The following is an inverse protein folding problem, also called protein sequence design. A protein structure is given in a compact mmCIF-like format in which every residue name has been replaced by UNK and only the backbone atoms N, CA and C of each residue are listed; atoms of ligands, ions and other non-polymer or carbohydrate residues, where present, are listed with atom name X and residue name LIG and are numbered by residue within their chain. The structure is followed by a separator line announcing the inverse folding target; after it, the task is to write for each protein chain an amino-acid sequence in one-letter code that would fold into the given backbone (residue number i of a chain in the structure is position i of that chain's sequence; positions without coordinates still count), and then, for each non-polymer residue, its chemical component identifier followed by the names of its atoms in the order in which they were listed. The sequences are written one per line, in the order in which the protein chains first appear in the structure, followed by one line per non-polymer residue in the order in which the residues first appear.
data_IF_581268866160
#
_entry.id   IF_581268866160
#
_cell.length_a   1.000
_cell.length_b   1.000
_cell.length_c   1.000
_cell.angle_alpha   90.00
_cell.angle_beta   90.00
_cell.angle_gamma   90.00
#
_symmetry.space_group_name_H-M   'P 1'
#
loop_
_entity.id
_entity.type
_entity.pdbx_description
1 polymer ?
#
# COMPACT_ATOMS: atom_id res chain seq x y z
N UNK A 1 -7.53 -4.81 -6.06
CA UNK A 1 -6.04 -5.69 -6.22
C UNK A 1 -4.60 -5.24 -6.87
N UNK A 2 -3.75 -5.51 -5.90
CA UNK A 2 -2.38 -5.29 -6.38
C UNK A 2 -2.26 -4.82 -7.83
N UNK A 3 -1.85 -3.93 -8.86
CA UNK A 3 -1.51 -3.84 -9.94
C UNK A 3 0.00 -3.34 -10.21
N UNK A 4 0.71 -2.74 -9.27
CA UNK A 4 2.16 -2.88 -9.58
C UNK A 4 2.82 -2.80 -8.33
N UNK A 5 3.85 -3.74 -8.49
CA UNK A 5 4.90 -3.64 -7.10
C UNK A 5 5.06 -2.50 -6.66
N UNK A 6 5.37 -1.82 -5.56
CA UNK A 6 5.84 -1.10 -4.61
C UNK A 6 6.87 -1.01 -3.78
N UNK A 7 7.81 -0.72 -3.80
CA UNK A 7 9.20 -1.10 -3.17
C UNK A 7 9.70 0.26 -1.69
N UNK A 8 9.40 0.14 -0.90
CA UNK A 8 9.45 1.87 -0.15
C UNK A 8 11.17 2.44 -0.16
N UNK A 9 10.91 3.52 -0.01
CA UNK A 9 11.87 4.53 0.12
C UNK A 9 11.76 5.11 1.62
N UNK A 10 10.89 4.94 2.21
CA UNK A 10 10.84 5.68 3.80
C UNK A 10 10.44 4.96 4.65
N UNK A 11 10.26 4.75 5.54
CA UNK A 11 9.79 4.00 6.82
C UNK A 11 8.32 3.62 7.42
N UNK A 12 7.12 4.83 6.99
CA UNK A 12 6.24 4.84 7.17
C UNK A 12 5.67 4.29 5.58
N UNK A 13 6.22 3.45 4.59
CA UNK A 13 5.65 3.13 3.54
C UNK A 13 6.22 1.43 3.62
N UNK A 14 4.50 1.24 3.15
CA UNK A 14 4.78 -0.71 2.92
C UNK A 14 4.45 -1.03 1.70
N UNK A 15 5.89 -2.24 1.83
CA UNK A 15 5.82 -3.12 0.69
C UNK A 15 4.73 -3.77 0.11
N UNK A 16 4.99 -3.42 -1.02
CA UNK A 16 3.50 -4.37 -1.22
C UNK A 16 3.96 -4.79 -2.76
N UNK A 17 3.73 -6.09 -3.47
CA UNK A 17 3.52 -6.76 -4.81
C UNK A 17 2.02 -7.26 -5.57
N UNK A 18 2.01 -7.40 -6.49
CA UNK A 18 1.29 -7.93 -7.15
C UNK A 18 0.29 -9.02 -6.56
N UNK A 19 1.13 -10.38 -5.41
CA UNK A 19 0.59 -10.99 -5.07
C UNK A 19 0.23 -10.71 -3.50
N UNK A 20 0.57 -9.50 -2.89
CA UNK A 20 -0.04 -8.89 -1.62
C UNK A 20 -1.73 -8.83 -1.57
N UNK A 21 -1.91 -9.35 -0.47
CA UNK A 21 -3.41 -9.21 -0.41
C UNK A 21 -3.38 -7.43 1.03
N UNK A 22 -3.76 -6.46 0.62
CA UNK A 22 -3.63 -5.20 1.45
C UNK A 22 -5.06 -4.78 1.64
N UNK A 23 -5.76 -5.00 2.73
CA UNK A 23 -6.77 -3.78 3.04
C UNK A 23 -6.79 -2.81 3.05
N UNK A 24 -7.24 -1.07 2.36
CA UNK A 24 -7.14 -0.07 2.56
C UNK A 24 -7.74 -0.04 3.87
N UNK A 25 -7.14 1.18 4.51
CA UNK A 25 -7.78 1.90 5.96
C UNK A 25 -8.35 2.98 5.40
N UNK A 26 -7.40 4.32 5.10
CA UNK A 26 -7.40 5.45 4.43
C UNK A 26 -7.30 5.57 2.72
N UNK A 27 -7.84 6.56 2.34
CA UNK A 27 -7.52 7.02 1.92
C UNK A 27 -7.28 8.71 1.57
N UNK A 28 -5.75 9.27 1.25
CA UNK A 28 -5.75 10.88 1.25
C UNK A 28 -5.97 11.26 0.11
N UNK A 29 -5.80 12.61 0.10
CA UNK A 29 -6.19 13.69 -1.08
C UNK A 29 -5.12 13.72 -2.03
N UNK A 30 -3.53 13.18 -1.57
CA UNK A 30 -2.73 13.79 -2.38
C UNK A 30 -2.21 12.34 -3.19
N UNK A 31 -2.98 11.41 -3.56
CA UNK A 31 -2.53 10.01 -3.86
C UNK A 31 -1.88 9.01 -3.49
N UNK A 32 -1.40 8.98 -1.55
CA UNK A 32 -1.75 7.77 -0.98
C UNK A 32 -2.97 7.36 0.08
N UNK A 33 -2.62 6.11 0.20
CA UNK A 33 -3.62 5.07 0.52
C UNK A 33 -2.91 4.31 2.22
N UNK A 34 -3.60 4.36 3.24
CA UNK A 34 -3.11 3.82 4.18
C UNK A 34 -3.55 2.23 4.16
N UNK A 35 -2.19 1.36 3.66
CA UNK A 35 -3.18 -0.26 3.82
C UNK A 35 -2.27 -0.80 4.92
N UNK A 36 -3.03 -2.46 5.19
CA UNK A 36 -2.60 -3.41 6.44
C UNK A 36 -2.65 -4.52 5.75
N UNK A 37 -1.57 -5.02 5.31
CA UNK A 37 -0.97 -6.40 5.07
C UNK A 37 -1.64 -7.75 5.60
N UNK A 38 -2.03 -8.62 5.13
CA UNK A 38 -2.43 -9.89 6.14
C UNK A 38 -1.36 -10.13 7.53
N UNK A 39 -0.22 -9.55 6.99
CA UNK A 39 1.00 -9.56 8.49
C UNK A 39 0.97 -8.59 9.32
N UNK A 40 -0.27 -7.92 9.44
CA UNK A 40 -0.34 -6.81 9.90
C UNK A 40 0.58 -6.42 10.39
N UNK A 41 1.57 -6.10 8.78
CA UNK A 41 2.28 -4.72 8.50
C UNK A 41 1.44 -3.32 8.01
N UNK A 42 1.88 -2.02 8.66
CA UNK A 42 0.51 -1.46 8.50
C UNK A 42 1.77 0.10 7.92
N UNK A 43 0.98 1.20 6.71
CA UNK A 43 2.14 1.81 5.84
C UNK A 43 1.48 2.29 4.43
N UNK A 44 1.95 3.59 4.28
CA UNK A 44 1.21 3.98 3.42
C UNK A 44 1.61 3.69 1.57
N UNK A 45 1.09 3.75 0.82
CA UNK A 45 1.03 2.74 -0.08
C UNK A 45 0.42 4.16 -1.61
N UNK A 46 1.11 4.33 -2.60
CA UNK A 46 0.48 5.06 -3.56
C UNK A 46 -0.80 4.72 -4.51
N UNK A 47 -1.76 4.62 -3.86
CA UNK A 47 -3.33 4.64 -4.98
C UNK A 47 -2.58 4.00 -6.54
N UNK A 48 -1.83 4.35 -7.12
CA UNK A 48 -1.50 4.23 -8.61
C UNK A 48 -0.85 2.74 -8.41
N UNK A 49 -0.89 2.02 -7.27
CA UNK A 49 -0.39 0.72 -7.32
C UNK A 49 -1.51 -0.51 -6.89
N UNK A 50 -2.79 0.24 -6.25
CA UNK A 50 -3.86 -0.33 -5.76
C UNK A 50 -4.98 -0.44 -7.58
N UNK A 51 -4.97 0.90 -8.26
CA UNK A 51 -6.14 1.28 -9.12
C UNK A 51 -5.97 0.20 -10.42
#
# INVERSE_FOLDING_TARGET
TVRSVFIPSDPDELDITTATVVRVLAEFDDGWALCANERGEQGVVPLECLE
#
